data_IF_154004087443
#
_entry.id   IF_154004087443
#
_cell.length_a   1.000
_cell.length_b   1.000
_cell.length_c   1.000
_cell.angle_alpha   90.00
_cell.angle_beta   90.00
_cell.angle_gamma   90.00
#
_symmetry.space_group_name_H-M   'P 1'
#
loop_
_entity.id
_entity.type
_entity.pdbx_description
1 polymer ?
#
# COMPACT_ATOMS: atom_id res chain seq x y z
N UNK A 1 9.31 -37.96 27.46
CA UNK A 1 7.71 -37.50 27.36
C UNK A 1 8.25 -36.48 26.14
N UNK A 2 7.97 -36.32 25.06
CA UNK A 2 8.10 -34.94 23.80
C UNK A 2 6.77 -33.93 24.14
N UNK A 3 7.19 -32.70 24.36
CA UNK A 3 6.52 -31.60 24.51
C UNK A 3 6.21 -31.24 23.13
N UNK A 4 5.05 -31.34 22.85
CA UNK A 4 4.64 -30.88 21.68
C UNK A 4 4.46 -29.36 21.05
N UNK A 5 5.08 -28.90 20.15
CA UNK A 5 5.34 -27.59 19.78
C UNK A 5 3.93 -27.22 19.68
N UNK A 6 3.20 -27.70 19.76
CA UNK A 6 1.35 -26.93 19.61
C UNK A 6 1.29 -26.12 20.59
N UNK A 7 1.42 -26.75 21.73
CA UNK A 7 0.92 -26.13 23.23
C UNK A 7 0.77 -24.91 23.10
N UNK A 8 1.41 -24.07 22.27
CA UNK A 8 1.60 -22.61 22.55
C UNK A 8 0.38 -21.69 21.17
N UNK A 9 0.11 -22.88 20.48
CA UNK A 9 -0.80 -22.05 19.26
C UNK A 9 -1.97 -21.75 20.17
N UNK A 10 -2.44 -20.39 20.64
CA UNK A 10 -3.20 -19.91 21.15
C UNK A 10 -4.09 -18.90 20.09
N UNK A 11 -5.17 -19.02 19.67
CA UNK A 11 -5.62 -17.99 18.69
C UNK A 11 -5.98 -16.97 18.98
N UNK A 12 -6.25 -16.40 20.44
CA UNK A 12 -6.34 -14.76 20.99
C UNK A 12 -4.94 -14.44 20.59
N UNK A 13 -3.80 -14.88 20.19
CA UNK A 13 -2.45 -13.91 20.80
C UNK A 13 -2.32 -13.73 18.58
N UNK A 14 -2.78 -14.85 18.00
CA UNK A 14 -2.58 -14.94 16.40
C UNK A 14 -3.65 -13.56 16.03
N UNK A 15 -4.65 -13.78 16.53
CA UNK A 15 -5.72 -12.74 16.27
C UNK A 15 -5.44 -11.35 16.86
N UNK A 16 -4.60 -10.61 16.48
CA UNK A 16 -4.28 -9.48 16.50
C UNK A 16 -5.22 -8.58 16.28
N UNK A 17 -6.73 -8.19 16.79
CA UNK A 17 -7.55 -7.15 16.79
C UNK A 17 -6.34 -5.90 17.03
N UNK A 18 -6.31 -5.18 15.58
CA UNK A 18 -5.29 -3.77 15.54
C UNK A 18 -6.80 -2.74 16.65
N UNK A 19 -7.33 -3.17 17.71
CA UNK A 19 -7.64 -2.15 18.40
C UNK A 19 -6.48 -1.39 19.23
N UNK A 20 -5.85 -0.78 18.77
CA UNK A 20 -4.72 0.45 19.27
C UNK A 20 -4.63 1.46 18.14
N UNK A 21 -4.13 2.71 18.32
CA UNK A 21 -3.80 3.86 17.44
C UNK A 21 -2.62 2.94 16.60
N UNK A 22 -2.24 2.93 15.52
CA UNK A 22 -1.36 3.10 14.79
C UNK A 22 -0.30 3.38 15.25
N UNK A 23 0.88 2.89 15.16
CA UNK A 23 2.66 3.13 14.95
C UNK A 23 2.39 4.26 14.58
N UNK A 24 3.37 5.87 14.91
CA UNK A 24 3.39 7.10 14.72
C UNK A 24 3.66 6.93 13.21
N UNK A 25 4.49 6.14 12.34
CA UNK A 25 4.50 6.32 11.07
C UNK A 25 4.07 5.44 10.23
N UNK A 26 2.73 5.11 10.40
CA UNK A 26 1.21 4.11 10.04
C UNK A 26 0.83 5.62 9.34
N UNK A 27 0.73 5.49 7.95
CA UNK A 27 -0.26 6.40 7.12
C UNK A 27 -1.49 5.33 6.89
N UNK A 28 -2.86 5.91 6.53
CA UNK A 28 -3.74 5.14 6.29
C UNK A 28 -3.69 5.09 4.46
N UNK A 29 -4.07 3.97 4.12
CA UNK A 29 -3.79 3.78 2.73
C UNK A 29 -4.78 4.00 1.92
N UNK A 30 -6.33 4.37 2.58
CA UNK A 30 -7.16 5.13 1.98
C UNK A 30 -7.08 6.56 2.19
N UNK A 31 -7.25 6.83 3.23
CA UNK A 31 -7.19 8.79 3.25
C UNK A 31 -6.05 9.51 2.95
N UNK A 32 -4.81 8.44 3.55
CA UNK A 32 -3.40 9.22 3.40
C UNK A 32 -3.43 9.93 4.42
N UNK A 33 -4.04 9.89 5.71
CA UNK A 33 -4.35 10.69 7.71
C UNK A 33 -3.36 9.48 8.09
N UNK A 34 -2.55 10.20 9.12
CA UNK A 34 -1.88 9.46 10.02
C UNK A 34 -3.55 9.06 11.44
N UNK A 35 -3.11 8.06 12.40
CA UNK A 35 -3.95 8.32 13.56
C UNK A 35 -4.83 7.27 13.42
N UNK A 36 -5.42 6.27 12.57
CA UNK A 36 -5.85 5.15 12.35
C UNK A 36 -5.96 4.16 11.37
N UNK A 37 -6.06 2.67 11.43
CA UNK A 37 -6.23 1.85 10.63
C UNK A 37 -6.88 2.10 9.56
N UNK A 38 -6.48 1.94 7.90
CA UNK A 38 -7.26 1.69 6.80
C UNK A 38 -8.95 0.91 7.31
N UNK A 39 -8.83 0.03 7.95
CA UNK A 39 -10.45 -0.62 8.33
C UNK A 39 -10.67 0.22 9.48
N UNK A 40 -10.51 0.99 10.32
CA UNK A 40 -10.89 2.38 11.19
C UNK A 40 -11.07 3.75 10.29
N UNK A 41 -10.88 3.85 8.96
CA UNK A 41 -10.99 4.77 8.44
C UNK A 41 -12.20 5.50 8.34
N UNK A 42 -12.40 7.02 9.00
CA UNK A 42 -13.63 7.70 9.25
C UNK A 42 -14.15 7.98 7.24
N UNK A 43 -13.49 7.77 6.66
CA UNK A 43 -13.66 7.83 5.28
C UNK A 43 -14.50 6.76 4.59
N UNK A 44 -14.71 5.39 5.42
CA UNK A 44 -14.33 4.34 4.61
C UNK A 44 -16.42 3.98 4.29
N UNK A 45 -17.07 4.48 4.41
CA UNK A 45 -18.54 4.91 4.21
C UNK A 45 -18.71 5.79 3.00
N UNK A 46 -17.62 6.48 2.82
CA UNK A 46 -18.25 7.66 1.81
C UNK A 46 -17.97 7.24 -0.39
N UNK A 47 -18.69 6.84 -0.76
CA UNK A 47 -18.83 6.64 -2.05
C UNK A 47 -18.49 7.52 -2.95
N UNK A 48 -17.04 7.87 -3.45
CA UNK A 48 -16.10 8.48 -4.08
C UNK A 48 -15.31 9.15 -3.18
N UNK A 49 -14.97 8.59 -2.18
CA UNK A 49 -13.30 8.53 -1.38
C UNK A 49 -12.45 8.53 -2.80
N UNK A 50 -12.17 8.87 -3.59
CA UNK A 50 -10.60 8.36 -4.57
C UNK A 50 -9.36 8.51 -3.91
N UNK A 51 -8.74 7.50 -3.29
CA UNK A 51 -7.91 7.49 -2.47
C UNK A 51 -6.50 8.41 -3.34
N UNK A 52 -5.53 9.19 -2.22
CA UNK A 52 -4.31 10.29 -3.07
C UNK A 52 -3.90 9.11 -3.72
N UNK A 53 -3.07 9.59 -4.67
CA UNK A 53 -2.54 9.21 -6.03
C UNK A 53 -0.98 9.00 -5.10
N UNK A 54 -0.73 7.59 -5.02
CA UNK A 54 0.75 7.57 -4.65
C UNK A 54 1.74 6.71 -5.55
N UNK A 55 2.49 8.06 -6.21
CA UNK A 55 3.46 7.39 -6.85
C UNK A 55 4.38 6.63 -6.26
N UNK A 56 4.79 5.34 -6.79
CA UNK A 56 5.45 4.76 -6.64
C UNK A 56 6.65 4.51 -7.32
N UNK A 57 7.91 4.22 -6.89
CA UNK A 57 8.87 4.04 -7.79
C UNK A 57 8.73 2.78 -8.64
N UNK A 58 9.49 2.50 -10.36
CA UNK A 58 9.76 1.53 -10.82
C UNK A 58 10.68 0.67 -10.14
N UNK A 59 10.38 -0.58 -10.11
CA UNK A 59 11.37 -1.42 -9.89
C UNK A 59 11.40 -2.81 -10.24
N UNK A 60 12.33 -3.39 -10.90
CA UNK A 60 12.37 -4.38 -11.66
C UNK A 60 12.20 -4.56 -12.97
N UNK A 61 11.09 -3.28 -13.61
CA UNK A 61 10.50 -2.91 -14.78
C UNK A 61 11.69 -2.42 -16.10
N UNK A 62 12.27 -3.31 -17.14
CA UNK A 62 13.24 -2.32 -17.51
C UNK A 62 12.42 -1.04 -18.69
N UNK A 63 13.54 -0.10 -18.68
CA UNK A 63 12.99 0.99 -19.26
C UNK A 63 12.61 1.23 -20.76
N UNK A 64 13.10 -0.16 -21.30
CA UNK A 64 12.23 -0.56 -22.85
C UNK A 64 11.10 -0.63 -23.26
N UNK A 65 9.97 -1.17 -21.83
CA UNK A 65 8.95 -1.58 -21.51
C UNK A 65 8.12 -0.43 -20.71
N UNK A 66 8.83 0.92 -20.64
CA UNK A 66 8.03 2.21 -20.33
C UNK A 66 7.85 3.10 -20.83
N UNK A 67 6.72 3.77 -21.39
CA UNK A 67 6.57 5.06 -22.03
C UNK A 67 6.51 6.29 -20.80
N UNK A 68 7.60 7.07 -21.15
CA UNK A 68 7.44 8.32 -20.50
C UNK A 68 6.32 9.37 -20.84
N UNK A 69 6.25 10.48 -19.37
CA UNK A 69 4.87 10.88 -19.34
C UNK A 69 5.41 12.09 -18.51
N UNK A 70 5.14 13.25 -18.84
CA UNK A 70 4.85 14.92 -17.73
C UNK A 70 4.07 14.92 -17.06
N UNK A 71 2.92 14.21 -17.24
CA UNK A 71 1.89 14.03 -16.28
C UNK A 71 2.00 13.02 -15.66
N UNK A 72 2.24 13.53 -13.81
CA UNK A 72 1.45 12.39 -12.91
C UNK A 72 0.38 12.07 -12.39
N UNK A 73 -0.44 12.53 -13.05
CA UNK A 73 -1.60 11.58 -12.56
C UNK A 73 -2.09 11.01 -13.73
N UNK A 74 -1.64 10.43 -15.03
CA UNK A 74 -1.72 9.22 -15.65
C UNK A 74 -1.64 7.94 -14.88
N UNK A 75 -2.90 7.37 -15.04
CA UNK A 75 -3.10 5.89 -14.10
C UNK A 75 -1.69 5.07 -14.77
N UNK A 76 -1.26 4.56 -13.21
CA UNK A 76 -0.26 3.62 -13.84
C UNK A 76 1.16 4.42 -13.66
N UNK A 77 1.32 5.62 -13.58
CA UNK A 77 2.40 6.30 -13.65
C UNK A 77 3.37 6.19 -12.24
N UNK A 78 4.99 5.43 -12.60
CA UNK A 78 5.82 5.03 -11.69
C UNK A 78 6.82 6.07 -12.14
N UNK A 79 7.34 6.71 -10.90
CA UNK A 79 8.94 7.26 -10.82
C UNK A 79 9.72 6.55 -11.38
N UNK A 80 10.40 6.85 -12.73
CA UNK A 80 11.85 6.12 -12.76
C UNK A 80 12.92 6.25 -11.82
N UNK A 81 14.19 5.75 -12.33
CA UNK A 81 15.77 5.92 -11.34
C UNK A 81 16.21 7.34 -12.04
N UNK A 82 15.83 7.98 -13.24
CA UNK A 82 16.31 8.92 -13.84
C UNK A 82 15.41 10.01 -13.72
N UNK A 83 14.54 10.05 -12.54
CA UNK A 83 13.10 10.95 -12.26
C UNK A 83 12.08 11.29 -12.76
N UNK A 84 11.83 10.58 -14.74
CA UNK A 84 11.09 10.68 -15.16
C UNK A 84 9.85 9.89 -14.56
N UNK A 85 8.89 10.98 -14.96
CA UNK A 85 7.49 9.84 -14.84
C UNK A 85 6.91 8.83 -16.12
N UNK A 86 7.10 7.67 -15.85
CA UNK A 86 6.40 6.28 -17.27
C UNK A 86 5.71 5.44 -16.52
N UNK A 87 5.10 5.39 -17.69
CA UNK A 87 3.69 4.19 -17.76
C UNK A 87 4.31 3.13 -18.42
N UNK A 88 4.17 2.08 -17.64
CA UNK A 88 4.22 0.43 -18.00
C UNK A 88 3.89 0.17 -19.59
N UNK A 89 3.88 0.45 -20.74
CA UNK A 89 3.70 -0.31 -21.70
C UNK A 89 3.78 -1.92 -21.86
N UNK A 90 2.66 -2.79 -21.23
CA UNK A 90 2.78 -4.25 -21.27
C UNK A 90 2.02 -4.12 -22.73
N UNK A 91 2.59 -3.82 -23.42
CA UNK A 91 1.61 -4.36 -24.93
C UNK A 91 1.42 -5.94 -25.11
N UNK A 92 0.49 -6.15 -25.01
CA UNK A 92 -0.08 -7.78 -25.42
C UNK A 92 0.10 -8.43 -26.19
#
# INVERSE_FOLDING_TARGET
>A
MMSQSNHEYDPIHYVKKLTGPPPANYTCYRCGKNGHHIRNCPTNGEKGFEPPQRIKKSTGIPRSFMKEVDDPSIKGAMLTNTGRYAVPTIDA
#
